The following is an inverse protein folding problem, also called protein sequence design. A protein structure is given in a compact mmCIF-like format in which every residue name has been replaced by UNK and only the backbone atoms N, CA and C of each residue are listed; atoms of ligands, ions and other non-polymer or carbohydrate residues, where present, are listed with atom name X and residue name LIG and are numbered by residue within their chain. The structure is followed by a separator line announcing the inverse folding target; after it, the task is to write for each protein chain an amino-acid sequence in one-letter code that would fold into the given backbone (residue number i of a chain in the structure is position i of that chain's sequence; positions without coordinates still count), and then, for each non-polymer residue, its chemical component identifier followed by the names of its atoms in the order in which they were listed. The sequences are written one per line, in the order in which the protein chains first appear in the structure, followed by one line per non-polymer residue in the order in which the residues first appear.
data_IF_794580023274
#
_entry.id   IF_794580023274
#
_cell.length_a   1.000
_cell.length_b   1.000
_cell.length_c   1.000
_cell.angle_alpha   90.00
_cell.angle_beta   90.00
_cell.angle_gamma   90.00
#
_symmetry.space_group_name_H-M   'P 1'
#
loop_
_entity.id
_entity.type
_entity.pdbx_description
1 polymer ?
#
# COMPACT_ATOMS: atom_id res chain seq x y z
N UNK A 1 -19.41 7.62 -8.99
CA UNK A 1 -18.13 7.62 -7.61
C UNK A 1 -18.24 6.01 -6.81
N UNK A 2 -17.14 6.08 -7.48
CA UNK A 2 -16.93 4.51 -6.83
C UNK A 2 -15.39 4.46 -5.84
N UNK A 3 -15.32 3.81 -4.20
CA UNK A 3 -14.13 4.39 -4.10
C UNK A 3 -13.74 2.67 -3.37
N UNK A 4 -12.46 3.04 -3.92
CA UNK A 4 -11.78 1.73 -3.29
C UNK A 4 -10.39 1.76 -2.25
N UNK A 5 -10.30 1.06 -1.48
CA UNK A 5 -9.24 1.04 -0.30
C UNK A 5 -7.90 -0.10 0.03
N UNK A 6 -6.90 0.17 -0.33
CA UNK A 6 -5.63 -0.50 -0.19
C UNK A 6 -5.26 0.13 1.00
N UNK A 7 -4.84 -1.23 1.47
CA UNK A 7 -3.14 -1.20 2.67
C UNK A 7 -1.96 -1.82 1.99
N UNK A 8 -1.02 -1.28 2.22
CA UNK A 8 0.11 -1.61 2.83
C UNK A 8 1.00 -1.49 4.17
N UNK A 9 1.75 -2.00 4.29
CA UNK A 9 2.48 -2.86 5.70
C UNK A 9 3.85 -2.83 5.16
N UNK A 10 5.12 -1.97 5.91
CA UNK A 10 6.51 -2.10 5.32
C UNK A 10 6.58 -2.21 6.95
N UNK A 11 7.63 -4.05 6.81
CA UNK A 11 8.26 -4.03 7.70
C UNK A 11 9.90 -4.22 7.76
N UNK A 12 10.19 -2.93 8.47
CA UNK A 12 11.45 -2.30 8.36
C UNK A 12 12.62 -3.40 9.55
N UNK A 13 13.62 -2.53 9.71
CA UNK A 13 14.66 -2.96 10.60
C UNK A 13 14.50 -2.47 12.04
N UNK A 14 13.88 -1.22 11.98
CA UNK A 14 13.36 -0.24 13.08
C UNK A 14 12.05 0.17 13.46
N UNK A 15 11.63 0.02 12.45
CA UNK A 15 9.43 0.16 12.55
C UNK A 15 8.76 -0.93 11.48
N UNK A 16 7.44 -0.70 11.57
CA UNK A 16 6.87 -1.24 10.85
C UNK A 16 5.84 -0.23 10.53
N UNK A 17 6.13 0.32 9.09
CA UNK A 17 4.79 1.38 8.85
C UNK A 17 3.39 0.72 7.99
N UNK A 18 2.55 1.25 8.30
CA UNK A 18 1.04 0.68 7.73
C UNK A 18 0.57 2.12 7.05
N UNK A 19 0.13 2.58 5.83
CA UNK A 19 -0.37 2.90 4.88
C UNK A 19 -1.91 2.74 4.62
N UNK A 20 -2.77 3.18 4.98
CA UNK A 20 -4.11 2.39 4.54
C UNK A 20 -5.03 3.85 3.08
N UNK A 21 -4.67 3.80 2.10
CA UNK A 21 -5.69 4.74 1.36
C UNK A 21 -6.65 4.39 0.71
N UNK A 22 -7.49 5.34 0.05
CA UNK A 22 -8.69 5.35 -0.89
C UNK A 22 -8.39 5.96 -1.76
N UNK A 23 -9.06 5.23 -2.87
CA UNK A 23 -8.98 5.68 -4.44
C UNK A 23 -10.31 5.88 -4.42
N UNK A 24 -10.60 7.43 -5.03
CA UNK A 24 -12.35 7.70 -5.52
C UNK A 24 -11.74 7.36 -6.86
N UNK A 25 -12.90 6.96 -7.75
CA UNK A 25 -12.88 7.01 -9.37
C UNK A 25 -14.50 8.09 -9.63
N UNK A 26 -14.46 9.59 -10.00
CA UNK A 26 -15.52 10.09 -10.42
C UNK A 26 -16.24 9.40 -12.12
N UNK A 27 -17.34 9.30 -12.17
CA UNK A 27 -17.81 9.83 -13.82
C UNK A 27 -16.74 10.67 -14.51
N UNK A 28 -16.26 10.00 -15.70
CA UNK A 28 -15.99 11.74 -17.09
C UNK A 28 -17.30 12.06 -16.85
N UNK A 29 -17.06 13.28 -16.92
CA UNK A 29 -18.01 14.37 -16.90
C UNK A 29 -18.88 14.12 -18.71
N UNK A 30 -20.03 13.77 -17.95
CA UNK A 30 -21.20 13.88 -19.19
C UNK A 30 -21.53 14.76 -20.23
N UNK A 31 -20.95 16.23 -19.91
CA UNK A 31 -21.25 17.30 -19.91
C UNK A 31 -19.92 18.11 -20.92
N UNK A 32 -18.86 17.53 -20.54
CA UNK A 32 -17.79 17.38 -21.59
C UNK A 32 -17.68 16.86 -23.34
N UNK A 33 -18.83 17.57 -23.80
CA UNK A 33 -18.85 17.72 -24.84
C UNK A 33 -17.18 17.93 -25.60
N UNK A 34 -16.36 16.79 -26.83
CA UNK A 34 -15.27 17.10 -27.31
C UNK A 34 -15.45 18.84 -27.68
N UNK A 35 -14.56 19.32 -28.02
CA UNK A 35 -14.91 20.19 -28.83
C UNK A 35 -14.66 19.86 -30.45
N UNK A 36 -15.50 20.09 -30.81
CA UNK A 36 -15.86 19.66 -32.27
C UNK A 36 -14.66 19.53 -33.21
N UNK A 37 -14.71 17.89 -33.72
CA UNK A 37 -13.61 17.40 -34.36
C UNK A 37 -12.45 18.40 -35.30
N UNK A 38 -11.46 17.83 -35.02
CA UNK A 38 -10.81 18.56 -36.19
C UNK A 38 -10.91 18.29 -37.26
N UNK A 39 -11.50 18.36 -38.50
CA UNK A 39 -11.16 17.65 -40.13
C UNK A 39 -10.25 17.70 -40.28
N UNK A 40 -9.92 16.34 -40.71
CA UNK A 40 -8.59 15.94 -41.46
C UNK A 40 -7.66 14.90 -40.42
N UNK A 41 -7.64 14.02 -41.00
CA UNK A 41 -6.88 12.85 -40.71
C UNK A 41 -7.24 11.77 -40.14
N UNK A 42 -7.89 10.52 -40.29
CA UNK A 42 -8.55 9.53 -39.64
C UNK A 42 -7.04 8.32 -39.17
N UNK A 43 -6.71 8.73 -38.02
CA UNK A 43 -6.10 7.04 -37.79
C UNK A 43 -7.35 6.30 -36.77
N UNK A 44 -7.87 5.64 -36.92
CA UNK A 44 -9.10 4.97 -36.31
C UNK A 44 -8.95 4.02 -34.87
N UNK A 45 -7.83 4.01 -34.86
CA UNK A 45 -6.84 2.95 -33.17
C UNK A 45 -7.12 4.36 -32.57
N UNK A 46 -7.08 5.71 -32.42
CA UNK A 46 -7.63 7.07 -31.49
C UNK A 46 -8.76 7.43 -30.68
N UNK A 47 -9.39 6.07 -30.58
CA UNK A 47 -10.70 6.23 -29.80
C UNK A 47 -10.45 7.42 -28.55
N UNK A 48 -10.86 8.99 -28.42
CA UNK A 48 -10.29 9.16 -26.77
C UNK A 48 -10.84 8.49 -25.46
N UNK A 49 -10.00 8.36 -24.72
CA UNK A 49 -10.27 7.48 -23.77
C UNK A 49 -11.04 8.35 -22.64
N UNK A 50 -11.80 8.01 -22.36
CA UNK A 50 -12.60 8.83 -21.65
C UNK A 50 -11.97 9.14 -20.20
N UNK A 51 -11.72 10.64 -19.51
CA UNK A 51 -10.69 10.80 -18.80
C UNK A 51 -11.72 11.17 -17.58
N UNK A 52 -11.09 9.63 -16.63
CA UNK A 52 -11.61 9.27 -15.63
C UNK A 52 -10.89 10.04 -14.32
N UNK A 53 -11.30 11.08 -13.21
CA UNK A 53 -10.48 11.36 -12.55
C UNK A 53 -10.34 10.34 -10.94
N UNK A 54 -8.80 10.58 -11.00
CA UNK A 54 -8.80 9.00 -10.06
C UNK A 54 -8.38 10.09 -9.06
N UNK A 55 -8.82 10.19 -7.84
CA UNK A 55 -7.87 10.76 -6.04
C UNK A 55 -7.41 9.82 -5.85
N UNK A 56 -6.69 9.89 -5.04
CA UNK A 56 -5.88 8.83 -3.90
C UNK A 56 -5.31 9.76 -2.69
N UNK A 57 -6.06 9.24 -1.64
CA UNK A 57 -5.64 10.20 -0.21
C UNK A 57 -5.58 9.36 0.70
N UNK A 58 -4.43 9.34 1.81
CA UNK A 58 -4.07 8.34 2.96
C UNK A 58 -5.17 8.83 4.14
N UNK A 59 -6.30 7.89 3.91
CA UNK A 59 -6.79 7.68 5.40
C UNK A 59 -6.26 7.15 6.30
N UNK A 60 -4.93 6.21 6.68
CA UNK A 60 -4.98 6.36 8.02
C UNK A 60 -2.93 6.13 7.28
N UNK A 61 -2.45 6.60 8.23
CA UNK A 61 -0.82 6.45 8.76
C UNK A 61 -0.39 6.05 9.86
N UNK A 62 0.61 5.18 9.82
CA UNK A 62 0.86 5.02 10.90
C UNK A 62 2.45 3.90 11.15
N UNK A 63 3.22 4.54 12.23
CA UNK A 63 4.47 3.90 12.39
C UNK A 63 4.69 2.92 13.64
N UNK A 64 5.01 2.32 14.15
CA UNK A 64 5.30 1.08 15.25
C UNK A 64 6.93 0.99 15.03
N UNK A 65 7.80 1.37 16.25
CA UNK A 65 9.09 1.02 16.41
C UNK A 65 9.29 -0.49 17.35
N UNK A 66 9.52 -1.60 16.70
CA UNK A 66 9.25 -2.62 16.82
C UNK A 66 10.81 -2.97 17.08
N UNK A 67 11.73 -2.63 16.32
CA UNK A 67 13.09 -3.05 16.09
C UNK A 67 13.43 -4.67 15.69
N UNK A 68 12.59 -4.85 15.06
CA UNK A 68 13.15 -5.92 14.50
C UNK A 68 14.49 -6.52 13.98
N UNK A 69 15.14 -5.73 13.33
CA UNK A 69 16.86 -6.01 12.96
C UNK A 69 17.49 -6.20 13.86
N UNK A 70 17.19 -5.57 15.56
CA UNK A 70 17.78 -5.61 16.69
C UNK A 70 18.77 -6.75 16.44
N UNK A 71 20.28 -6.33 16.23
CA UNK A 71 21.43 -8.16 16.60
C UNK A 71 21.09 -8.54 15.56
N UNK A 72 20.90 -8.26 14.24
CA UNK A 72 20.88 -8.86 13.37
C UNK A 72 22.28 -9.26 12.52
N UNK A 73 22.67 -7.76 12.61
CA UNK A 73 23.89 -7.54 11.92
C UNK A 73 25.34 -8.24 12.24
N UNK A 74 25.18 -8.62 13.68
CA UNK A 74 26.11 -9.66 14.45
C UNK A 74 26.12 -10.71 14.45
N UNK A 75 24.80 -11.45 14.33
CA UNK A 75 23.86 -12.56 15.10
C UNK A 75 23.27 -13.15 13.83
N UNK A 76 23.34 -12.73 12.88
CA UNK A 76 22.29 -12.97 11.37
C UNK A 76 20.81 -13.46 11.92
N UNK A 77 20.14 -13.00 13.17
CA UNK A 77 19.23 -13.56 13.52
C UNK A 77 18.15 -13.01 14.62
N UNK A 78 16.89 -13.13 14.07
CA UNK A 78 15.75 -12.33 14.51
C UNK A 78 15.87 -12.77 16.25
N UNK A 79 15.99 -11.48 17.45
CA UNK A 79 15.88 -11.69 18.66
C UNK A 79 14.05 -12.28 19.12
N UNK A 80 14.06 -13.01 19.82
CA UNK A 80 12.78 -13.83 20.17
C UNK A 80 11.98 -12.49 20.44
N UNK A 81 12.58 -11.48 21.20
CA UNK A 81 11.65 -10.23 22.00
C UNK A 81 11.26 -9.50 20.68
N UNK A 82 11.76 -8.97 19.60
CA UNK A 82 11.92 -8.45 18.60
C UNK A 82 11.03 -8.89 17.47
N UNK A 83 10.94 -9.96 17.72
CA UNK A 83 9.44 -11.33 16.65
C UNK A 83 8.27 -10.87 17.74
N UNK A 84 8.12 -11.09 18.82
CA UNK A 84 6.84 -10.81 19.30
C UNK A 84 6.38 -9.29 19.38
N UNK A 85 7.13 -8.47 19.57
CA UNK A 85 6.85 -6.86 19.29
C UNK A 85 6.50 -6.48 18.24
N UNK A 86 7.10 -7.25 16.73
CA UNK A 86 6.74 -7.06 15.37
C UNK A 86 5.59 -8.36 14.81
N UNK A 87 5.39 -8.59 15.89
CA UNK A 87 3.95 -9.70 15.63
C UNK A 87 2.97 -9.25 16.23
N UNK A 88 3.01 -8.47 17.40
CA UNK A 88 1.95 -7.73 18.16
C UNK A 88 1.47 -6.44 17.09
N UNK A 89 2.63 -5.35 17.02
CA UNK A 89 2.08 -4.94 15.90
C UNK A 89 1.43 -4.95 14.68
N UNK A 90 2.08 -6.05 14.00
CA UNK A 90 1.06 -6.48 12.79
C UNK A 90 -0.82 -6.93 13.36
N UNK A 91 -0.83 -7.57 14.64
CA UNK A 91 -1.89 -7.79 14.91
C UNK A 91 -2.82 -6.93 14.82
N UNK A 92 -2.30 -5.16 15.70
CA UNK A 92 -2.90 -4.23 16.05
C UNK A 92 -3.18 -3.83 14.66
N UNK A 93 -2.29 -3.71 13.50
CA UNK A 93 -2.13 -3.37 12.22
C UNK A 93 -3.34 -3.64 11.21
N UNK A 94 -3.47 -5.30 11.18
CA UNK A 94 -4.43 -5.93 11.02
C UNK A 94 -5.88 -5.64 11.53
N UNK A 95 -6.30 -5.22 12.54
CA UNK A 95 -7.51 -5.06 13.38
C UNK A 95 -7.71 -3.80 12.60
N UNK A 96 -7.06 -2.55 12.23
CA UNK A 96 -7.26 -1.50 11.36
C UNK A 96 -7.56 -0.94 10.45
N UNK A 97 -7.02 -2.54 9.53
CA UNK A 97 -6.97 -2.68 8.22
C UNK A 97 -8.08 -3.39 7.83
N UNK A 98 -9.13 -4.15 9.20
CA UNK A 98 -10.33 -4.94 8.68
C UNK A 98 -11.48 -3.39 9.20
N UNK A 99 -11.37 -3.29 9.77
CA UNK A 99 -11.83 -1.77 10.73
C UNK A 99 -12.25 -0.99 9.22
N UNK A 100 -10.98 -0.49 8.61
CA UNK A 100 -11.52 0.40 7.37
C UNK A 100 -11.64 -0.30 6.19
N UNK A 101 -12.23 -1.42 5.89
CA UNK A 101 -12.99 -2.10 5.22
C UNK A 101 -12.43 -2.23 3.83
N UNK A 102 -10.79 -2.41 4.04
CA UNK A 102 -9.63 -2.67 2.65
C UNK A 102 -9.96 -3.44 1.67
N UNK A 103 -9.57 -3.29 0.20
CA UNK A 103 -9.68 -4.30 -0.46
C UNK A 103 -8.87 -4.99 -1.00
N UNK A 104 -7.28 -4.75 -0.90
CA UNK A 104 -6.65 -5.25 -1.36
C UNK A 104 -5.39 -4.45 -0.21
N UNK A 105 -4.75 -6.07 0.43
CA UNK A 105 -3.36 -5.57 1.01
C UNK A 105 -2.16 -5.90 0.46
N UNK A 106 -1.04 -5.38 0.77
CA UNK A 106 0.25 -5.88 0.46
C UNK A 106 1.08 -5.35 1.93
N UNK A 107 1.62 -6.89 1.99
CA UNK A 107 2.82 -6.97 3.30
C UNK A 107 4.19 -7.20 2.49
N UNK A 108 5.07 -6.12 3.15
CA UNK A 108 6.54 -6.12 2.42
C UNK A 108 7.66 -6.31 3.86
N UNK A 109 8.27 -7.01 3.77
CA UNK A 109 9.81 -7.69 4.20
C UNK A 109 10.86 -7.23 3.91
N UNK A 110 11.72 -6.30 4.71
CA UNK A 110 13.19 -5.72 4.06
C UNK A 110 13.87 -6.38 4.22
N UNK A 111 15.24 -5.98 4.65
CA UNK A 111 17.00 -6.04 5.17
C UNK A 111 16.52 -7.02 6.09
N UNK A 112 15.93 -6.14 7.18
CA UNK A 112 16.27 -7.25 8.83
C UNK A 112 15.54 -9.01 8.32
N UNK A 113 14.17 -9.08 7.75
CA UNK A 113 13.73 -10.10 7.36
C UNK A 113 14.63 -10.91 6.59
N UNK A 114 15.44 -10.10 5.15
CA UNK A 114 16.14 -10.74 4.14
C UNK A 114 17.25 -10.91 4.70
N UNK A 115 18.11 -10.60 5.84
CA UNK A 115 19.39 -10.64 6.50
C UNK A 115 19.48 -11.93 7.70
N UNK A 116 18.29 -11.95 8.18
CA UNK A 116 18.70 -13.33 9.61
C UNK A 116 17.97 -14.65 8.74
N UNK A 117 19.10 -15.34 9.32
CA UNK A 117 18.46 -16.81 8.99
C UNK A 117 17.06 -17.39 9.68
N UNK A 118 16.20 -17.84 9.07
CA UNK A 118 14.95 -17.91 9.64
C UNK A 118 14.14 -16.82 9.14
N UNK A 119 14.39 -15.59 8.55
CA UNK A 119 13.59 -14.72 8.35
C UNK A 119 12.45 -15.26 7.43
N UNK A 120 12.88 -16.59 6.56
CA UNK A 120 11.46 -17.30 5.77
C UNK A 120 10.56 -17.51 6.40
N UNK A 121 11.07 -18.40 8.11
CA UNK A 121 10.01 -18.63 8.88
C UNK A 121 9.36 -17.76 9.63
N UNK A 122 9.51 -16.62 9.75
CA UNK A 122 8.63 -15.42 10.28
C UNK A 122 7.47 -15.19 9.76
#
# INVERSE_FOLDING_TARGET
MSVRRAAVVDIGTNSVLLTIAARTTLPADPEGAPPSTPRGSEDPAAAPRSVVERVVEPVLERATITRLGEGVDATRKLSPAAVDRTLECLRDYGARIREAGVDVIALVGTSALRDAQGGEAF
#
